data_IF_766325347435
#
_entry.id   IF_766325347435
#
_cell.length_a   1.000
_cell.length_b   1.000
_cell.length_c   1.000
_cell.angle_alpha   90.00
_cell.angle_beta   90.00
_cell.angle_gamma   90.00
#
_symmetry.space_group_name_H-M   'P 1'
#
loop_
_entity.id
_entity.type
_entity.pdbx_description
1 polymer ?
#
# COMPACT_ATOMS: atom_id res chain seq x y z
N UNK A 1 -17.91 -23.59 10.34
CA UNK A 1 -17.90 -22.56 9.09
C UNK A 1 -16.88 -22.14 9.44
N UNK A 2 -15.36 -22.73 9.53
CA UNK A 2 -14.31 -22.16 9.82
C UNK A 2 -13.88 -20.58 8.62
N UNK A 3 -14.12 -19.62 8.11
CA UNK A 3 -14.09 -18.68 6.89
C UNK A 3 -12.50 -18.76 6.48
N UNK A 4 -12.12 -19.05 5.32
CA UNK A 4 -11.02 -19.06 4.71
C UNK A 4 -10.46 -17.78 4.87
N UNK A 5 -9.61 -17.37 5.95
CA UNK A 5 -8.89 -16.12 5.91
C UNK A 5 -8.19 -15.60 4.65
N UNK A 6 -8.87 -14.99 3.95
CA UNK A 6 -7.46 -14.63 2.87
C UNK A 6 -6.42 -14.26 3.37
N UNK A 7 -5.62 -14.36 2.62
CA UNK A 7 -4.37 -14.01 2.69
C UNK A 7 -3.85 -12.60 2.66
N UNK A 8 -4.39 -11.58 3.49
CA UNK A 8 -4.14 -10.11 3.12
C UNK A 8 -2.29 -10.17 4.18
N UNK A 9 -1.33 -9.49 2.70
CA UNK A 9 -0.50 -8.59 3.14
C UNK A 9 -0.61 -7.36 3.67
N UNK A 10 0.03 -6.95 4.63
CA UNK A 10 0.46 -5.78 4.94
C UNK A 10 1.60 -4.94 4.10
N UNK A 11 0.96 -3.66 3.02
CA UNK A 11 2.29 -3.03 2.73
C UNK A 11 2.02 -1.54 2.92
N UNK A 12 3.11 -0.83 2.48
CA UNK A 12 3.83 0.09 3.02
C UNK A 12 3.30 1.19 1.52
N UNK A 13 2.40 1.85 1.77
CA UNK A 13 2.28 2.88 0.74
C UNK A 13 3.26 4.48 1.10
N UNK A 14 4.38 4.30 0.08
CA UNK A 14 5.28 5.55 0.93
C UNK A 14 5.33 6.92 -0.30
N UNK A 15 5.79 8.09 0.32
CA UNK A 15 6.00 9.14 -1.03
C UNK A 15 7.86 9.10 -0.32
N UNK A 16 8.42 8.86 -1.59
CA UNK A 16 9.89 8.97 -1.41
C UNK A 16 10.39 10.32 -1.48
N UNK A 17 9.48 11.44 -1.75
CA UNK A 17 10.08 12.66 -1.82
C UNK A 17 9.93 13.70 -0.28
N UNK A 18 8.88 12.94 0.29
CA UNK A 18 8.93 12.98 2.12
C UNK A 18 9.22 12.42 2.92
N UNK A 19 8.99 11.06 3.10
CA UNK A 19 8.98 9.39 3.42
C UNK A 19 7.96 9.32 4.07
N UNK A 20 6.42 10.44 4.33
CA UNK A 20 5.31 9.91 4.49
C UNK A 20 4.56 8.66 4.09
N UNK A 21 4.26 7.97 4.70
CA UNK A 21 3.59 6.63 4.30
C UNK A 21 2.28 6.30 4.89
N UNK A 22 1.33 5.74 4.28
CA UNK A 22 0.31 4.71 4.43
C UNK A 22 0.62 3.56 4.93
N UNK A 23 -0.19 2.39 6.13
CA UNK A 23 -0.60 1.26 6.07
C UNK A 23 -1.72 0.76 4.87
N UNK A 24 -1.27 0.13 4.27
CA UNK A 24 -2.43 -0.50 3.56
C UNK A 24 -2.63 -1.78 3.66
N UNK A 25 -3.72 -2.37 3.26
CA UNK A 25 -3.97 -4.29 3.55
C UNK A 25 -4.45 -4.59 2.00
N UNK A 26 -3.39 -5.49 1.15
CA UNK A 26 -3.60 -6.00 0.47
C UNK A 26 -3.66 -7.54 -0.10
N UNK A 27 -4.99 -7.90 -1.06
CA UNK A 27 -4.96 -9.14 -0.77
C UNK A 27 -4.24 -9.25 -1.79
N UNK A 28 -3.81 -10.86 -1.49
CA UNK A 28 -2.62 -11.43 -2.52
C UNK A 28 -2.80 -12.39 -2.90
N UNK A 29 -4.44 -12.71 -3.28
CA UNK A 29 -4.87 -13.77 -4.23
C UNK A 29 -5.46 -13.08 -5.11
N UNK A 30 -6.03 -11.57 -5.19
CA UNK A 30 -6.51 -11.33 -6.35
C UNK A 30 -5.52 -10.99 -7.52
N UNK A 31 -5.94 -11.50 -8.38
CA UNK A 31 -4.86 -11.14 -10.00
C UNK A 31 -4.23 -10.04 -9.98
N UNK A 32 -5.18 -8.85 -10.11
CA UNK A 32 -5.05 -7.69 -9.74
C UNK A 32 -4.08 -7.10 -8.87
N UNK A 33 -3.77 -7.92 -7.87
CA UNK A 33 -2.59 -7.31 -6.80
C UNK A 33 -1.41 -8.10 -6.88
N UNK A 34 -1.16 -8.78 -8.33
CA UNK A 34 0.42 -8.90 -8.59
C UNK A 34 1.44 -8.29 -8.91
N UNK A 35 0.88 -7.06 -9.23
CA UNK A 35 2.15 -5.88 -9.48
C UNK A 35 2.33 -4.99 -8.51
N UNK A 36 3.22 -4.02 -8.44
CA UNK A 36 3.68 -2.84 -7.79
C UNK A 36 2.05 -1.95 -7.65
N UNK A 37 1.79 -1.86 -6.55
CA UNK A 37 0.65 -0.80 -6.15
C UNK A 37 1.03 0.44 -6.67
N UNK A 38 0.53 1.90 -7.51
CA UNK A 38 0.68 3.13 -7.16
C UNK A 38 -0.65 3.74 -6.84
N UNK A 39 -1.04 4.79 -6.11
CA UNK A 39 -2.19 5.20 -5.55
C UNK A 39 -1.71 6.39 -5.28
N UNK A 40 -2.75 7.07 -6.36
CA UNK A 40 -2.74 9.21 -5.44
C UNK A 40 -3.20 9.38 -4.37
N UNK A 41 -2.68 9.46 -3.32
CA UNK A 41 -2.58 9.67 -2.10
C UNK A 41 -2.30 11.29 -1.87
N UNK A 42 -3.14 11.60 -0.91
CA UNK A 42 -2.20 12.91 0.20
C UNK A 42 -1.32 13.01 0.51
N UNK A 43 -0.10 13.40 0.66
CA UNK A 43 0.91 13.80 1.12
C UNK A 43 0.90 15.18 2.19
N UNK A 44 0.34 14.98 3.51
CA UNK A 44 0.13 16.35 4.73
C UNK A 44 1.36 17.09 4.86
N UNK A 45 2.91 16.51 4.17
CA UNK A 45 3.85 17.46 4.31
C UNK A 45 4.45 18.36 2.99
N UNK A 46 3.78 17.69 1.72
CA UNK A 46 3.68 18.56 0.73
C UNK A 46 1.78 19.06 0.40
N UNK A 47 1.15 18.97 1.28
CA UNK A 47 -0.28 19.51 1.20
C UNK A 47 -0.59 19.28 -0.36
N UNK A 48 -0.28 17.95 -1.07
CA UNK A 48 -0.79 17.43 -2.76
C UNK A 48 -1.29 16.48 -2.33
N UNK A 49 -1.80 15.88 -3.98
CA UNK A 49 -2.08 14.82 -4.04
C UNK A 49 -0.99 13.98 -4.86
N UNK A 50 0.04 13.75 -4.34
CA UNK A 50 1.16 12.43 -4.83
C UNK A 50 0.83 11.12 -5.09
N UNK A 51 1.55 10.47 -6.18
CA UNK A 51 1.75 9.51 -6.56
C UNK A 51 2.39 8.89 -5.48
N UNK A 52 1.78 7.91 -4.50
CA UNK A 52 2.64 7.13 -3.59
C UNK A 52 2.82 5.60 -4.54
N UNK A 53 4.08 4.57 -3.85
CA UNK A 53 4.29 3.48 -4.61
C UNK A 53 3.88 2.43 -3.41
N UNK A 54 4.20 1.17 -3.32
CA UNK A 54 3.96 0.01 -2.76
C UNK A 54 5.27 -0.05 -2.34
N UNK A 55 6.06 -0.29 -1.26
CA UNK A 55 7.15 -0.50 -0.72
C UNK A 55 6.88 -1.60 0.39
N UNK A 56 7.70 -2.31 0.44
CA UNK A 56 7.93 -3.56 1.10
C UNK A 56 7.99 -3.50 2.79
N UNK A 57 6.49 -3.70 3.49
CA UNK A 57 7.22 -3.88 4.94
C UNK A 57 8.39 -4.32 5.09
N UNK A 58 9.10 -4.30 6.29
CA UNK A 58 9.81 -5.25 6.75
C UNK A 58 9.15 -6.07 7.68
N UNK A 59 10.02 -7.70 7.63
CA UNK A 59 8.98 -8.27 8.36
C UNK A 59 9.61 -8.15 9.70
#
# INVERSE_FOLDING_TARGET
>A
MASKKGSKEVVKLENKETGYFYTTTKNTKSENTAGKMKFRKYDPKLRKHVVMTEAKMPH
#
